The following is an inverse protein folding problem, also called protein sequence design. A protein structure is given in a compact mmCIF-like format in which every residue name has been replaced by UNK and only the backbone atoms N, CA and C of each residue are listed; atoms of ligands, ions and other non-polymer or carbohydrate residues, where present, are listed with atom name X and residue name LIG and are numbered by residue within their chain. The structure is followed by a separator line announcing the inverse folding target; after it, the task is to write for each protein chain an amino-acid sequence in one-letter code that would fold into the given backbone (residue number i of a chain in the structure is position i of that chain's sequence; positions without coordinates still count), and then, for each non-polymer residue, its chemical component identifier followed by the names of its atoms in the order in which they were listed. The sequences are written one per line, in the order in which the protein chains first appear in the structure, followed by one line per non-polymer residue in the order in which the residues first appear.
data_IF_137387402248
#
_entry.id   IF_137387402248
#
_cell.length_a   1.000
_cell.length_b   1.000
_cell.length_c   1.000
_cell.angle_alpha   90.00
_cell.angle_beta   90.00
_cell.angle_gamma   90.00
#
_symmetry.space_group_name_H-M   'P 1'
#
loop_
_entity.id
_entity.type
_entity.pdbx_description
1 polymer ?
#
# COMPACT_ATOMS: atom_id res chain seq x y z
N UNK A 1 -25.12 -19.98 -11.61
CA UNK A 1 -23.96 -19.43 -11.32
C UNK A 1 -23.24 -18.31 -12.03
N UNK A 2 -24.08 -17.88 -13.58
CA UNK A 2 -23.91 -16.91 -13.93
C UNK A 2 -23.95 -15.59 -13.27
N UNK A 3 -25.19 -15.20 -12.77
CA UNK A 3 -25.63 -13.97 -12.56
C UNK A 3 -24.86 -13.71 -11.10
N UNK A 4 -24.21 -14.52 -10.31
CA UNK A 4 -23.14 -13.85 -9.43
C UNK A 4 -22.24 -13.89 -9.54
N UNK A 5 -21.64 -13.95 -10.56
CA UNK A 5 -20.21 -13.60 -11.10
C UNK A 5 -20.10 -12.52 -11.75
N UNK A 6 -21.02 -12.07 -12.70
CA UNK A 6 -21.45 -10.75 -12.84
C UNK A 6 -21.77 -9.66 -11.91
N UNK A 7 -22.36 -9.90 -10.94
CA UNK A 7 -22.80 -9.52 -9.75
C UNK A 7 -21.09 -9.15 -8.79
N UNK A 8 -20.41 -9.79 -8.46
CA UNK A 8 -19.25 -9.82 -8.18
C UNK A 8 -18.66 -8.96 -9.25
N UNK A 9 -18.44 -9.18 -10.59
CA UNK A 9 -17.62 -8.53 -11.60
C UNK A 9 -17.91 -6.63 -11.25
N UNK A 10 -19.17 -6.46 -11.09
CA UNK A 10 -19.62 -4.93 -10.62
C UNK A 10 -19.56 -4.55 -9.67
N UNK A 11 -19.52 -4.90 -8.80
CA UNK A 11 -19.67 -4.51 -7.52
C UNK A 11 -17.59 -4.49 -6.81
N UNK A 12 -16.83 -5.07 -7.25
CA UNK A 12 -15.61 -5.50 -7.31
C UNK A 12 -14.94 -3.94 -8.42
N UNK A 13 -15.68 -3.53 -9.57
CA UNK A 13 -15.47 -2.60 -10.57
C UNK A 13 -15.63 -1.16 -8.93
N UNK A 14 -16.67 -1.28 -8.93
CA UNK A 14 -17.29 -0.28 -8.58
C UNK A 14 -16.54 0.53 -7.03
N UNK A 15 -15.94 -0.65 -6.39
CA UNK A 15 -15.07 -0.36 -5.27
C UNK A 15 -14.18 -0.26 -5.15
N UNK A 16 -13.33 -1.15 -6.60
CA UNK A 16 -12.15 -0.93 -6.89
C UNK A 16 -11.85 1.03 -7.04
N UNK A 17 -12.95 0.96 -8.36
CA UNK A 17 -12.99 2.77 -8.75
C UNK A 17 -12.79 3.28 -7.82
N UNK A 18 -13.88 3.66 -6.73
CA UNK A 18 -13.74 4.33 -5.41
C UNK A 18 -12.36 4.72 -4.66
N UNK A 19 -12.04 2.90 -4.54
CA UNK A 19 -10.27 3.36 -3.74
C UNK A 19 -9.23 4.14 -4.31
N UNK A 20 -9.47 3.84 -6.15
CA UNK A 20 -8.44 4.45 -6.58
C UNK A 20 -8.59 5.93 -6.45
N UNK A 21 -10.12 6.65 -6.57
CA UNK A 21 -9.99 7.65 -6.57
C UNK A 21 -9.66 8.60 -5.69
N UNK A 22 -9.85 7.57 -3.75
CA UNK A 22 -9.88 7.81 -3.03
C UNK A 22 -8.33 8.14 -2.46
N UNK A 23 -7.39 7.86 -3.70
CA UNK A 23 -5.77 7.73 -3.80
C UNK A 23 -5.58 6.62 -3.05
N UNK A 24 -6.02 5.70 -2.67
CA UNK A 24 -5.61 4.30 -1.87
C UNK A 24 -4.69 3.71 -2.71
N UNK A 25 -4.54 3.39 -3.95
CA UNK A 25 -4.12 3.16 -4.69
C UNK A 25 -2.64 3.62 -5.68
N UNK A 26 -1.71 4.03 -5.52
CA UNK A 26 -0.58 4.22 -6.29
C UNK A 26 -0.50 3.24 -7.35
N UNK A 27 -0.27 3.64 -8.69
CA UNK A 27 -0.08 2.90 -9.91
C UNK A 27 -1.14 2.02 -9.80
N UNK A 28 -0.32 0.40 -9.79
CA UNK A 28 -0.99 -1.15 -9.66
C UNK A 28 -1.17 -1.46 -7.90
N UNK A 29 -0.45 -0.22 -7.27
CA UNK A 29 -0.09 -1.15 -5.88
C UNK A 29 -1.09 -0.11 -4.95
N UNK A 30 -1.51 -1.46 -4.14
CA UNK A 30 -2.86 -0.72 -2.89
C UNK A 30 -1.65 -0.02 -1.80
N UNK A 31 -1.82 1.00 -1.51
CA UNK A 31 -0.33 1.69 -0.68
C UNK A 31 -1.39 1.77 0.88
N UNK A 32 -2.60 1.54 1.12
CA UNK A 32 -3.32 1.64 2.58
C UNK A 32 -3.72 0.54 2.68
N UNK A 33 -3.48 -0.80 2.68
CA UNK A 33 -3.27 -2.02 3.51
C UNK A 33 -3.34 -2.11 4.50
N UNK A 34 -4.15 -2.57 5.77
CA UNK A 34 -4.20 -3.54 6.36
C UNK A 34 -3.05 -4.23 7.37
N UNK A 35 -2.01 -3.83 7.66
CA UNK A 35 -1.44 -4.87 8.01
C UNK A 35 -1.65 -6.11 9.11
N UNK A 36 -2.39 -6.90 8.99
CA UNK A 36 -3.32 -7.45 9.92
C UNK A 36 -2.32 -9.47 9.82
N UNK A 37 -1.65 -9.17 8.80
CA UNK A 37 -0.65 -11.00 8.71
C UNK A 37 0.00 -10.84 8.34
N UNK A 38 1.37 -11.61 8.61
CA UNK A 38 2.92 -11.86 8.14
C UNK A 38 2.74 -11.78 6.45
N UNK A 39 2.23 -12.02 6.03
CA UNK A 39 1.58 -11.74 4.35
C UNK A 39 1.84 -10.60 3.80
N UNK A 40 0.81 -9.74 4.95
CA UNK A 40 0.32 -8.38 4.15
C UNK A 40 1.83 -7.50 5.18
N UNK A 41 2.42 -7.74 6.02
CA UNK A 41 2.87 -7.34 6.45
C UNK A 41 4.93 -7.51 4.92
N UNK A 42 4.97 -8.86 5.01
CA UNK A 42 6.20 -8.76 3.83
C UNK A 42 6.06 -8.21 2.56
N UNK A 43 4.71 -7.96 2.04
CA UNK A 43 4.13 -7.07 0.49
C UNK A 43 4.31 -6.17 0.86
N UNK A 44 4.03 -5.25 1.99
CA UNK A 44 4.01 -3.58 2.17
C UNK A 44 5.76 -3.56 2.50
N UNK A 45 6.17 -4.48 3.00
CA UNK A 45 8.13 -3.95 3.00
C UNK A 45 8.70 -4.27 1.76
N UNK A 46 8.21 -5.39 0.87
CA UNK A 46 8.69 -5.03 -0.52
C UNK A 46 8.16 -3.93 -1.27
N UNK A 47 6.79 -3.55 -0.93
CA UNK A 47 6.66 -2.60 -1.52
C UNK A 47 7.44 -1.18 -1.50
N UNK A 48 7.82 -1.24 0.11
CA UNK A 48 8.73 0.21 0.23
C UNK A 48 10.19 0.07 -0.09
N UNK A 49 10.68 -1.53 -0.30
CA UNK A 49 12.54 -1.51 -0.65
C UNK A 49 12.21 -1.12 -1.83
N UNK A 50 11.39 -1.47 -2.60
CA UNK A 50 11.05 -1.55 -4.23
C UNK A 50 10.67 0.34 -4.91
N UNK A 51 10.41 1.31 -3.93
CA UNK A 51 10.17 2.10 -4.21
C UNK A 51 11.17 3.43 -3.49
N UNK A 52 11.70 2.80 -2.24
CA UNK A 52 13.33 3.98 -1.52
C UNK A 52 14.21 3.25 -2.01
N UNK A 53 14.17 1.76 -2.27
CA UNK A 53 15.54 1.39 -2.24
C UNK A 53 16.36 0.98 -1.51
N UNK A 54 15.84 0.54 -0.13
CA UNK A 54 16.02 0.43 1.20
C UNK A 54 16.36 -1.15 1.23
N UNK A 55 17.21 -1.66 2.35
CA UNK A 55 17.33 -2.71 2.77
C UNK A 55 15.48 -3.25 3.15
N UNK A 56 15.33 -4.81 3.48
CA UNK A 56 14.09 -5.36 3.92
C UNK A 56 13.95 -4.62 5.44
N UNK A 57 15.23 -5.10 6.02
CA UNK A 57 14.81 -4.32 7.55
C UNK A 57 14.69 -3.12 7.72
N UNK A 58 15.18 -2.59 7.42
CA UNK A 58 14.79 -0.74 7.25
C UNK A 58 13.54 -0.24 6.52
N UNK A 59 13.12 -1.11 6.10
CA UNK A 59 11.84 -1.06 4.91
C UNK A 59 10.97 -1.90 6.12
N UNK A 60 10.93 -2.18 6.57
CA UNK A 60 10.29 -3.07 8.10
C UNK A 60 9.73 -2.67 8.77
N UNK A 61 10.63 -1.93 9.31
CA UNK A 61 10.81 -1.02 10.69
C UNK A 61 10.17 0.44 10.08
N UNK A 62 10.21 0.94 8.92
CA UNK A 62 9.65 1.91 8.63
C UNK A 62 8.05 1.97 8.15
N UNK A 63 7.63 0.67 7.68
CA UNK A 63 6.43 0.07 7.93
C UNK A 63 5.66 -0.47 9.34
N UNK A 64 6.43 -0.17 10.05
CA UNK A 64 5.66 -1.11 11.31
C UNK A 64 5.64 0.37 12.53
N UNK A 65 6.33 1.27 11.76
CA UNK A 65 6.32 2.67 12.38
C UNK A 65 5.23 3.28 12.00
N UNK A 66 4.80 3.73 10.74
CA UNK A 66 3.86 4.26 10.22
C UNK A 66 2.25 3.69 9.75
N UNK A 67 2.71 2.30 9.92
CA UNK A 67 1.35 1.38 10.08
C UNK A 67 0.52 1.21 8.15
N UNK A 68 1.13 2.43 7.69
CA UNK A 68 1.13 1.70 6.24
C UNK A 68 1.77 2.57 5.13
N UNK A 69 1.93 1.99 3.72
CA UNK A 69 3.04 2.00 3.20
C UNK A 69 3.15 3.81 2.41
N UNK A 70 1.52 4.07 2.45
CA UNK A 70 1.73 5.65 2.06
C UNK A 70 2.47 6.44 2.75
N UNK A 71 2.10 5.99 4.13
CA UNK A 71 2.17 6.97 5.17
C UNK A 71 3.77 6.78 5.44
N UNK A 72 4.35 5.48 5.24
CA UNK A 72 6.03 4.81 5.73
C UNK A 72 7.10 5.81 3.88
N UNK A 73 6.44 6.12 2.99
CA UNK A 73 7.07 6.57 2.24
C UNK A 73 6.94 8.42 2.34
N UNK A 74 5.56 9.10 2.28
CA UNK A 74 5.36 10.13 2.55
C UNK A 74 6.19 11.25 3.68
N UNK A 75 6.34 9.74 4.76
CA UNK A 75 7.06 10.42 5.85
C UNK A 75 8.97 10.31 5.87
N UNK A 76 9.31 9.25 4.96
CA UNK A 76 10.61 9.46 4.77
C UNK A 76 10.81 10.11 3.25
N UNK A 77 10.22 10.60 2.85
CA UNK A 77 10.38 11.93 1.85
C UNK A 77 10.65 13.21 2.29
N UNK A 78 9.68 13.34 3.81
CA UNK A 78 9.01 14.63 4.38
C UNK A 78 10.36 14.80 5.32
N UNK A 79 11.67 13.76 5.74
CA UNK A 79 12.30 13.53 6.40
C UNK A 79 13.78 13.77 5.95
N UNK A 80 13.51 13.70 4.70
CA UNK A 80 15.23 13.44 3.63
C UNK A 80 14.99 15.47 2.98
N UNK A 81 13.43 16.02 2.92
CA UNK A 81 13.62 16.83 2.13
C UNK A 81 14.05 18.16 3.35
N UNK A 82 13.66 17.56 4.68
CA UNK A 82 14.17 18.90 6.28
C UNK A 82 15.66 18.83 6.32
N UNK A 83 16.17 17.82 5.93
CA UNK A 83 17.70 17.45 6.16
C UNK A 83 18.55 18.16 5.06
N UNK A 84 18.38 18.64 4.44
CA UNK A 84 19.08 19.42 2.75
C UNK A 84 18.70 20.53 3.21
#
# INVERSE_FOLDING_TARGET
MKSGTAQKMVLNMITTTVMIKLGRVKGNRMVNMQLTNQKLIDRGTRMIMDELKLDYDQSRQLLLLHGSVREAIENYHMEWRINQ
#
